data_IF_310422687106
#
_entry.id   IF_310422687106
#
_cell.length_a   1.000
_cell.length_b   1.000
_cell.length_c   1.000
_cell.angle_alpha   90.00
_cell.angle_beta   90.00
_cell.angle_gamma   90.00
#
_symmetry.space_group_name_H-M   'P 1'
#
loop_
_entity.id
_entity.type
_entity.pdbx_description
1 polymer ?
#
# COMPACT_ATOMS: atom_id res chain seq x y z
N UNK A 1 0.06 16.50 -26.34
CA UNK A 1 0.72 15.71 -26.22
C UNK A 1 0.84 14.68 -27.17
N UNK A 2 1.54 14.95 -28.63
CA UNK A 2 2.15 13.90 -29.43
C UNK A 2 3.38 13.51 -29.24
N UNK A 3 2.92 11.97 -29.73
CA UNK A 3 3.94 11.03 -29.58
C UNK A 3 4.54 11.15 -31.16
N UNK A 4 6.11 11.47 -31.17
CA UNK A 4 6.69 11.28 -32.59
C UNK A 4 7.37 10.03 -32.74
N UNK A 5 6.64 9.51 -33.83
CA UNK A 5 6.87 7.55 -35.05
C UNK A 5 7.47 8.15 -35.86
N UNK A 6 7.86 9.18 -36.31
CA UNK A 6 8.11 9.37 -37.40
C UNK A 6 9.32 8.71 -38.06
N UNK A 7 9.96 7.73 -37.28
CA UNK A 7 11.87 7.07 -37.80
C UNK A 7 10.89 6.22 -38.71
N UNK A 8 11.71 6.01 -40.24
CA UNK A 8 11.03 5.45 -40.81
C UNK A 8 11.83 4.01 -40.91
N UNK A 9 12.87 3.93 -39.82
CA UNK A 9 13.23 2.37 -39.42
C UNK A 9 12.36 1.43 -38.76
N UNK A 10 11.04 2.43 -37.93
CA UNK A 10 9.80 1.09 -37.15
C UNK A 10 9.61 0.61 -38.38
N UNK A 11 9.02 1.61 -39.15
CA UNK A 11 7.79 0.74 -40.38
C UNK A 11 8.86 0.00 -41.10
N UNK A 12 9.95 -0.24 -41.42
CA UNK A 12 10.88 -1.45 -42.41
C UNK A 12 11.07 -2.52 -41.10
N UNK A 13 11.40 -1.90 -39.78
CA UNK A 13 11.43 -2.92 -39.12
C UNK A 13 9.76 -3.81 -38.65
N UNK A 14 9.09 -2.74 -38.84
CA UNK A 14 8.02 -3.64 -38.85
C UNK A 14 7.15 -4.87 -39.66
N UNK A 15 7.54 -3.71 -41.34
CA UNK A 15 7.24 -4.36 -42.25
C UNK A 15 8.06 -6.29 -42.62
N UNK A 16 9.21 -5.59 -42.33
CA UNK A 16 9.61 -7.13 -42.27
C UNK A 16 9.22 -8.60 -41.54
N UNK A 17 8.42 -7.89 -40.08
CA UNK A 17 7.97 -8.82 -38.61
C UNK A 17 6.52 -9.72 -39.87
N UNK A 18 5.84 -8.42 -39.98
CA UNK A 18 4.82 -8.81 -40.85
C UNK A 18 5.13 -9.59 -42.08
N UNK A 19 6.15 -9.52 -42.59
CA UNK A 19 5.77 -10.29 -43.84
C UNK A 19 6.72 -11.87 -43.68
N UNK A 20 7.19 -12.14 -42.49
CA UNK A 20 7.78 -12.82 -42.68
C UNK A 20 9.58 -13.41 -43.10
N UNK A 21 10.00 -12.36 -43.04
CA UNK A 21 11.21 -12.03 -42.51
C UNK A 21 12.12 -12.65 -41.48
N UNK A 22 13.49 -13.06 -41.65
CA UNK A 22 13.97 -13.55 -40.03
C UNK A 22 13.75 -12.67 -39.13
N UNK A 23 13.39 -11.44 -38.88
CA UNK A 23 13.61 -10.66 -38.34
C UNK A 23 12.01 -10.93 -37.40
N UNK A 24 11.60 -11.75 -36.23
CA UNK A 24 10.40 -11.57 -35.84
C UNK A 24 10.23 -10.73 -34.48
N UNK A 25 11.16 -10.30 -33.94
CA UNK A 25 11.33 -8.89 -32.72
C UNK A 25 11.02 -7.32 -33.40
N UNK A 26 10.97 -6.53 -32.61
CA UNK A 26 11.65 -5.26 -32.62
C UNK A 26 11.29 -4.75 -31.28
N UNK A 27 12.58 -3.59 -30.50
CA UNK A 27 12.33 -2.96 -29.35
C UNK A 27 12.20 -1.65 -29.89
N UNK A 28 11.17 -0.49 -29.33
CA UNK A 28 11.64 0.72 -29.69
C UNK A 28 11.47 1.16 -28.14
N UNK A 29 12.39 2.48 -28.17
CA UNK A 29 12.18 3.24 -26.84
C UNK A 29 12.83 4.80 -27.13
N UNK A 30 12.84 5.25 -25.95
CA UNK A 30 12.91 6.86 -26.06
C UNK A 30 14.43 7.42 -26.75
N UNK A 31 15.25 6.60 -26.45
CA UNK A 31 16.85 6.89 -26.66
C UNK A 31 16.70 8.46 -26.20
N UNK A 32 16.41 8.73 -24.49
CA UNK A 32 17.21 9.73 -24.40
C UNK A 32 15.99 10.90 -24.41
N UNK A 33 15.13 11.06 -25.68
CA UNK A 33 14.41 12.07 -26.12
C UNK A 33 13.04 11.63 -25.27
N UNK A 34 12.39 12.74 -24.99
CA UNK A 34 11.27 12.83 -24.14
C UNK A 34 9.50 12.14 -25.13
N UNK A 35 9.60 12.18 -25.46
CA UNK A 35 8.16 12.43 -26.93
C UNK A 35 8.50 12.01 -28.11
N UNK A 36 9.98 11.60 -28.44
CA UNK A 36 10.18 10.44 -29.93
C UNK A 36 10.46 9.24 -29.87
N UNK A 37 9.90 8.15 -30.49
CA UNK A 37 10.01 6.80 -30.36
C UNK A 37 10.92 6.65 -31.55
N UNK A 38 12.17 5.88 -31.19
CA UNK A 38 12.97 5.61 -32.40
C UNK A 38 13.45 3.88 -31.78
N UNK A 39 13.78 3.47 -33.30
CA UNK A 39 14.11 1.96 -33.22
C UNK A 39 15.18 1.20 -32.15
N UNK A 40 15.28 0.69 -31.57
CA UNK A 40 16.30 0.35 -30.46
C UNK A 40 17.03 -0.42 -30.51
N UNK A 41 16.01 -2.15 -31.15
CA UNK A 41 17.02 -3.11 -31.27
C UNK A 41 15.87 -3.99 -32.32
N UNK A 42 16.60 -5.02 -32.98
CA UNK A 42 15.56 -5.82 -33.50
C UNK A 42 16.04 -7.23 -33.65
N UNK A 43 15.70 -8.35 -33.86
CA UNK A 43 16.02 -9.23 -34.20
C UNK A 43 15.21 -10.90 -34.45
N UNK A 44 16.18 -12.11 -34.15
CA UNK A 44 15.26 -13.20 -34.65
C UNK A 44 15.04 -14.14 -33.99
N UNK A 45 15.56 -13.79 -32.32
CA UNK A 45 15.38 -14.99 -31.37
C UNK A 45 14.38 -14.44 -30.18
N UNK A 46 12.85 -14.17 -30.65
CA UNK A 46 11.72 -14.32 -30.50
C UNK A 46 12.01 -13.32 -29.05
N UNK A 47 11.09 -13.84 -28.28
CA UNK A 47 10.72 -13.67 -26.98
C UNK A 47 11.28 -12.96 -26.09
N UNK A 48 12.19 -14.58 -26.06
CA UNK A 48 13.44 -14.26 -24.95
C UNK A 48 14.73 -13.63 -25.56
N UNK A 49 14.95 -13.19 -26.86
CA UNK A 49 15.87 -12.12 -27.00
C UNK A 49 15.45 -11.08 -26.76
N UNK A 50 14.11 -10.73 -27.36
CA UNK A 50 13.89 -9.19 -26.57
C UNK A 50 13.81 -8.94 -24.94
N UNK A 51 13.28 -9.82 -24.45
CA UNK A 51 13.56 -9.58 -23.03
C UNK A 51 14.74 -9.58 -22.28
N UNK A 52 15.92 -10.52 -22.98
CA UNK A 52 17.06 -9.97 -22.69
C UNK A 52 17.79 -8.77 -23.04
N UNK A 53 16.97 -8.02 -24.33
CA UNK A 53 17.03 -6.83 -24.23
C UNK A 53 16.71 -5.27 -23.63
N UNK A 54 15.66 -6.08 -22.73
CA UNK A 54 14.90 -4.91 -21.78
C UNK A 54 16.07 -4.58 -21.07
N UNK A 55 15.79 -3.21 -21.09
CA UNK A 55 16.58 -2.08 -20.18
C UNK A 55 15.81 -1.93 -19.23
N UNK A 56 16.42 -0.60 -18.03
CA UNK A 56 15.71 -0.45 -17.02
C UNK A 56 14.87 0.73 -17.29
N UNK A 57 14.21 1.07 -18.43
CA UNK A 57 13.57 2.04 -18.81
C UNK A 57 12.54 1.51 -19.77
N UNK A 58 11.40 2.66 -20.36
CA UNK A 58 10.49 2.47 -21.15
C UNK A 58 10.58 2.02 -22.16
N UNK A 59 10.05 1.10 -22.34
CA UNK A 59 10.31 0.35 -24.01
C UNK A 59 8.92 -0.38 -24.39
N UNK A 60 8.97 -0.42 -25.78
CA UNK A 60 7.66 -1.47 -26.64
C UNK A 60 8.50 -2.28 -27.08
N UNK A 61 8.20 -3.52 -26.82
CA UNK A 61 8.24 -4.63 -27.55
C UNK A 61 7.18 -5.10 -28.79
N UNK A 62 7.54 -5.34 -30.19
CA UNK A 62 6.85 -5.70 -30.79
C UNK A 62 7.20 -6.91 -31.24
N UNK A 63 6.74 -8.22 -31.16
CA UNK A 63 7.11 -9.90 -31.57
C UNK A 63 6.19 -10.27 -32.25
N UNK A 64 6.82 -11.20 -32.79
CA UNK A 64 6.21 -12.08 -33.81
C UNK A 64 6.22 -13.56 -33.07
N UNK A 65 4.83 -14.46 -32.92
CA UNK A 65 5.11 -15.95 -32.45
C UNK A 65 4.13 -16.32 -32.80
N UNK A 66 4.36 -17.48 -33.97
CA UNK A 66 3.80 -18.02 -35.11
C UNK A 66 3.37 -17.15 -36.13
N UNK A 67 1.52 -16.95 -35.95
CA UNK A 67 1.07 -15.91 -37.04
C UNK A 67 0.40 -14.95 -36.10
N UNK A 68 0.53 -14.73 -35.10
CA UNK A 68 0.11 -13.61 -34.16
C UNK A 68 1.42 -12.67 -32.99
N UNK A 69 0.82 -11.57 -33.35
CA UNK A 69 1.46 -10.25 -33.32
C UNK A 69 0.85 -10.32 -31.82
N UNK A 70 2.09 -9.51 -30.79
CA UNK A 70 1.71 -9.56 -29.69
C UNK A 70 3.01 -7.64 -29.15
N UNK A 71 1.96 -6.87 -28.78
CA UNK A 71 2.55 -5.80 -28.58
C UNK A 71 2.75 -5.45 -27.17
N UNK A 72 3.95 -5.41 -26.46
CA UNK A 72 4.45 -5.64 -25.03
C UNK A 72 5.30 -4.02 -25.19
N UNK A 73 4.31 -3.44 -23.87
CA UNK A 73 4.66 -1.74 -23.15
C UNK A 73 5.20 -2.49 -21.86
N UNK A 74 6.80 -2.08 -22.15
CA UNK A 74 7.81 -2.37 -20.82
C UNK A 74 7.73 -1.38 -19.90
N UNK A 75 7.71 -1.13 -18.56
CA UNK A 75 8.03 0.60 -18.31
C UNK A 75 8.53 -0.46 -16.60
N UNK A 76 9.85 -0.46 -16.71
CA UNK A 76 10.50 -0.26 -15.57
C UNK A 76 10.10 0.71 -14.35
N UNK A 77 9.93 -0.47 -13.32
CA UNK A 77 9.88 0.48 -11.70
C UNK A 77 10.32 1.48 -11.70
N UNK A 78 11.60 1.67 -12.22
CA UNK A 78 12.42 2.96 -11.37
C UNK A 78 12.52 3.68 -12.47
N UNK A 79 11.83 4.38 -13.17
CA UNK A 79 11.03 5.22 -13.76
C UNK A 79 10.05 6.03 -12.97
N UNK A 80 9.92 7.10 -13.13
CA UNK A 80 9.13 8.29 -12.24
C UNK A 80 7.89 8.14 -12.80
N UNK A 81 6.53 8.38 -11.93
CA UNK A 81 4.90 8.30 -11.93
C UNK A 81 4.73 9.30 -13.40
N UNK A 82 4.98 10.37 -13.24
CA UNK A 82 5.03 11.17 -14.79
C UNK A 82 5.51 10.51 -15.79
N UNK A 83 6.40 9.83 -16.43
CA UNK A 83 7.44 8.66 -17.13
C UNK A 83 6.42 7.73 -17.55
N UNK A 84 5.65 6.90 -16.55
CA UNK A 84 5.10 5.78 -16.51
C UNK A 84 3.58 6.32 -17.27
N UNK A 85 2.73 7.23 -16.73
CA UNK A 85 1.49 8.44 -16.83
C UNK A 85 1.82 7.96 -18.74
N UNK A 86 2.89 9.04 -19.15
CA UNK A 86 3.11 9.05 -20.62
C UNK A 86 3.72 8.00 -21.60
N UNK A 87 4.10 6.98 -21.10
CA UNK A 87 4.41 5.78 -21.00
C UNK A 87 2.78 5.06 -22.15
N UNK A 88 1.94 4.70 -20.70
CA UNK A 88 0.91 4.34 -21.19
C UNK A 88 -0.07 4.66 -22.64
N UNK A 89 0.02 6.50 -22.32
CA UNK A 89 -0.64 6.76 -23.22
C UNK A 89 0.36 6.90 -24.62
N UNK A 90 1.23 7.06 -24.80
CA UNK A 90 2.13 6.86 -25.84
C UNK A 90 1.77 5.40 -26.49
N UNK A 91 1.72 4.65 -25.39
CA UNK A 91 1.49 3.20 -25.78
C UNK A 91 0.25 2.87 -26.66
N UNK A 92 -0.72 3.39 -26.20
CA UNK A 92 -1.32 3.64 -27.35
C UNK A 92 -1.39 4.39 -28.72
N UNK A 93 -0.80 5.18 -28.93
CA UNK A 93 -0.16 5.71 -30.31
C UNK A 93 0.37 4.93 -31.09
N UNK A 94 1.27 3.84 -29.88
CA UNK A 94 1.88 3.09 -30.53
C UNK A 94 1.56 1.59 -31.25
N UNK A 95 0.44 1.28 -30.11
CA UNK A 95 -0.49 0.03 -30.71
C UNK A 95 -1.31 0.91 -31.88
N UNK A 96 -1.72 1.61 -32.30
CA UNK A 96 -2.29 2.63 -33.47
C UNK A 96 -1.42 2.48 -34.68
N UNK A 97 -0.49 2.62 -34.23
CA UNK A 97 0.51 2.62 -35.49
C UNK A 97 0.67 1.04 -35.88
N UNK A 98 1.02 0.25 -34.73
CA UNK A 98 0.72 -1.68 -35.53
C UNK A 98 -0.60 -1.95 -35.22
N UNK A 99 -1.23 -1.69 -36.97
CA UNK A 99 -2.70 -2.44 -36.81
C UNK A 99 -2.54 -3.69 -36.59
N UNK A 100 -1.59 -4.38 -37.11
CA UNK A 100 -1.75 -6.28 -37.01
C UNK A 100 -1.57 -6.44 -35.56
N UNK A 101 -1.07 -5.69 -34.56
CA UNK A 101 -1.17 -6.09 -33.63
C UNK A 101 -2.35 -6.93 -32.26
N UNK A 102 -2.51 -8.26 -32.45
CA UNK A 102 -3.79 -8.75 -31.80
C UNK A 102 -3.96 -9.09 -30.28
N UNK A 103 -2.78 -7.94 -29.18
CA UNK A 103 -3.22 -7.95 -27.96
C UNK A 103 -1.58 -6.85 -27.70
N UNK A 104 -2.43 -5.92 -26.86
CA UNK A 104 -1.46 -5.27 -26.33
C UNK A 104 -1.05 -5.85 -24.48
N UNK A 105 0.20 -5.94 -24.32
CA UNK A 105 0.52 -6.44 -22.76
C UNK A 105 1.57 -5.35 -21.83
N UNK A 106 1.09 -4.92 -21.09
CA UNK A 106 2.13 -3.32 -20.12
C UNK A 106 1.98 -4.41 -19.20
N UNK A 107 3.61 -4.91 -18.76
CA UNK A 107 4.01 -5.37 -17.46
C UNK A 107 5.05 -3.99 -17.27
N UNK A 108 5.58 -4.38 -15.78
CA UNK A 108 6.66 -3.65 -15.49
C UNK A 108 7.54 -4.51 -14.87
N UNK A 109 7.84 -5.89 -14.70
CA UNK A 109 8.40 -6.45 -14.32
C UNK A 109 8.53 -7.84 -15.73
N UNK A 110 10.06 -8.37 -15.74
CA UNK A 110 10.53 -9.20 -16.61
C UNK A 110 10.25 -10.48 -16.32
N UNK A 111 9.11 -11.43 -15.58
CA UNK A 111 9.13 -12.33 -14.85
C UNK A 111 7.36 -12.43 -15.40
N UNK A 112 6.84 -11.47 -15.70
CA UNK A 112 5.78 -11.34 -16.57
C UNK A 112 6.02 -11.43 -18.07
N UNK A 113 6.83 -11.71 -18.53
CA UNK A 113 7.13 -11.96 -20.08
C UNK A 113 7.86 -13.05 -20.19
N UNK A 114 7.01 -14.15 -20.02
CA UNK A 114 7.34 -15.79 -20.75
C UNK A 114 6.40 -15.99 -21.53
N UNK A 115 7.07 -16.73 -22.59
CA UNK A 115 6.59 -16.95 -23.91
C UNK A 115 5.02 -17.36 -23.58
N UNK A 116 5.16 -18.39 -22.75
CA UNK A 116 3.77 -19.41 -22.06
C UNK A 116 2.42 -18.03 -22.14
N UNK A 117 3.35 -16.91 -20.98
CA UNK A 117 2.28 -16.29 -20.50
C UNK A 117 1.86 -15.55 -21.52
N UNK A 118 2.43 -15.30 -22.67
CA UNK A 118 2.07 -14.68 -23.75
C UNK A 118 1.42 -15.32 -24.45
N UNK A 119 1.64 -16.30 -25.04
CA UNK A 119 1.29 -18.00 -25.70
C UNK A 119 -0.21 -18.07 -25.55
N UNK A 120 -0.73 -17.81 -23.76
CA UNK A 120 -1.69 -18.27 -22.86
C UNK A 120 -2.91 -16.76 -23.42
N UNK A 121 -1.89 -15.94 -23.57
CA UNK A 121 -3.21 -14.29 -23.50
C UNK A 121 -3.00 -14.18 -25.27
N UNK A 122 -2.49 -15.09 -26.11
CA UNK A 122 -2.59 -15.06 -27.25
C UNK A 122 -3.89 -15.65 -28.15
N UNK A 123 -3.65 -16.45 -26.84
CA UNK A 123 -4.92 -17.74 -27.07
C UNK A 123 -4.32 -18.48 -28.22
N UNK A 124 -3.00 -19.05 -28.31
CA UNK A 124 -2.31 -19.97 -28.74
C UNK A 124 -2.35 -21.21 -27.63
N UNK A 125 -3.05 -21.78 -26.49
CA UNK A 125 -2.82 -22.48 -25.69
C UNK A 125 -4.33 -23.41 -25.88
N UNK A 126 -3.94 -24.61 -26.20
CA UNK A 126 -5.15 -25.67 -26.26
C UNK A 126 -5.65 -26.41 -25.44
N UNK A 127 -5.69 -25.73 -23.79
CA UNK A 127 -6.07 -25.98 -22.59
C UNK A 127 -6.72 -25.30 -22.21
N UNK A 128 -7.96 -25.93 -21.40
CA UNK A 128 -9.32 -25.64 -20.52
C UNK A 128 -8.99 -24.68 -19.55
N UNK A 129 -9.87 -23.31 -19.53
CA UNK A 129 -9.87 -22.15 -18.61
C UNK A 129 -9.52 -22.49 -17.38
N UNK A 130 -8.83 -21.83 -16.85
CA UNK A 130 -8.67 -21.62 -15.17
C UNK A 130 -9.59 -20.13 -14.96
N UNK A 131 -10.23 -19.86 -14.38
CA UNK A 131 -10.92 -19.00 -14.03
C UNK A 131 -9.92 -18.00 -12.96
N UNK A 132 -9.30 -17.10 -13.64
CA UNK A 132 -8.65 -15.42 -13.00
C UNK A 132 -9.65 -14.91 -11.89
N UNK A 133 -9.46 -14.18 -10.68
CA UNK A 133 -10.35 -13.75 -9.78
C UNK A 133 -9.82 -12.47 -9.87
N UNK A 134 -10.25 -11.56 -11.12
CA UNK A 134 -10.15 -9.82 -10.89
C UNK A 134 -10.88 -9.64 -12.30
N UNK A 135 -11.82 -9.75 -12.44
CA UNK A 135 -13.08 -8.26 -13.08
C UNK A 135 -13.91 -8.41 -12.24
N UNK A 136 -14.68 -6.99 -12.07
CA UNK A 136 -16.28 -7.00 -11.90
C UNK A 136 -17.19 -7.09 -12.61
N UNK A 137 -17.92 -7.68 -12.86
CA UNK A 137 -19.00 -8.02 -13.38
C UNK A 137 -20.23 -6.99 -12.86
N UNK A 138 -20.61 -6.33 -13.65
CA UNK A 138 -21.48 -5.49 -13.15
C UNK A 138 -22.91 -6.13 -14.36
N UNK A 139 -23.76 -6.76 -13.69
CA UNK A 139 -25.01 -6.92 -14.46
C UNK A 139 -26.13 -5.72 -14.28
N UNK A 140 -26.75 -5.51 -15.27
CA UNK A 140 -28.39 -4.49 -15.52
C UNK A 140 -29.16 -4.60 -14.95
N UNK A 141 -30.12 -4.46 -14.15
CA UNK A 141 -31.39 -4.32 -14.06
C UNK A 141 -32.36 -5.54 -13.98
N UNK A 142 -34.23 -4.85 -13.69
CA UNK A 142 -34.70 -3.77 -13.23
C UNK A 142 -35.65 -3.98 -11.85
N UNK A 143 -36.11 -2.85 -11.65
CA UNK A 143 -37.53 -2.43 -11.01
C UNK A 143 -38.21 -3.30 -9.82
N UNK A 144 -38.18 -2.84 -8.87
CA UNK A 144 -39.60 -2.11 -8.07
C UNK A 144 -39.07 -2.05 -6.84
N UNK A 145 -40.17 -1.19 -6.60
CA UNK A 145 -40.54 -0.60 -5.04
C UNK A 145 -41.77 -1.02 -4.53
N UNK A 146 -42.22 -1.43 -3.01
CA UNK A 146 -42.60 0.15 -2.09
C UNK A 146 -42.22 -0.63 -1.07
N UNK A 147 -42.52 0.95 0.18
CA UNK A 147 -42.32 1.32 1.49
C UNK A 147 -43.42 0.91 1.79
N UNK A 148 -44.03 1.38 3.42
CA UNK A 148 -43.91 0.89 4.78
C UNK A 148 -44.11 1.02 5.33
N UNK A 149 -43.61 0.34 6.89
CA UNK A 149 -44.13 0.84 7.98
C UNK A 149 -43.18 0.30 9.45
N UNK A 150 -43.04 1.27 10.24
CA UNK A 150 -42.49 1.48 11.56
C UNK A 150 -43.93 0.79 12.35
N UNK A 151 -44.02 -0.03 14.07
CA UNK A 151 -43.34 0.71 15.05
C UNK A 151 -42.92 0.08 16.74
N UNK A 152 -42.38 0.84 17.35
CA UNK A 152 -42.47 1.08 18.95
C UNK A 152 -41.73 0.10 19.39
N UNK A 153 -41.07 0.13 19.88
CA UNK A 153 -40.50 -0.16 21.35
C UNK A 153 -41.59 0.08 22.67
N UNK A 154 -41.41 0.00 23.95
CA UNK A 154 -41.44 0.39 25.09
C UNK A 154 -40.58 -0.22 25.83
N UNK A 155 -39.73 0.00 26.92
CA UNK A 155 -39.25 0.48 28.23
C UNK A 155 -38.37 -1.36 29.03
N UNK A 156 -37.70 -0.91 29.56
CA UNK A 156 -36.74 -1.20 31.28
C UNK A 156 -37.72 -0.76 32.31
N UNK A 157 -37.90 -1.01 33.79
CA UNK A 157 -36.34 -1.74 34.37
C UNK A 157 -36.31 -2.35 35.58
N UNK A 158 -35.22 -2.72 35.88
CA UNK A 158 -35.27 -2.88 37.70
C UNK A 158 -34.98 -4.10 38.24
N UNK A 159 -33.87 -4.18 38.97
CA UNK A 159 -33.16 -4.53 39.91
C UNK A 159 -33.60 -5.67 41.12
N UNK A 160 -32.39 -5.99 41.85
CA UNK A 160 -31.72 -6.92 42.86
C UNK A 160 -32.15 -7.77 43.18
N UNK A 161 -31.00 -7.72 44.10
CA UNK A 161 -30.63 -9.19 45.32
C UNK A 161 -30.63 -10.54 45.20
N UNK A 162 -29.38 -11.32 45.89
CA UNK A 162 -29.02 -12.76 46.12
C UNK A 162 -29.87 -13.36 46.78
N UNK A 163 -29.05 -14.20 47.53
CA UNK A 163 -29.59 -15.66 47.58
C UNK A 163 -30.05 -16.21 49.01
N UNK A 164 -30.32 -17.60 49.38
CA UNK A 164 -30.06 -18.41 48.95
C UNK A 164 -30.19 -20.21 49.46
N UNK A 165 -29.98 -21.15 48.67
CA UNK A 165 -29.19 -22.53 49.47
C UNK A 165 -30.48 -23.42 49.73
N UNK A 166 -30.50 -24.88 49.76
CA UNK A 166 -31.13 -26.16 49.26
C UNK A 166 -32.48 -26.57 49.98
N UNK A 167 -33.62 -27.37 49.27
CA UNK A 167 -34.49 -28.09 49.91
C UNK A 167 -33.82 -29.58 50.45
N UNK A 168 -34.35 -29.98 51.43
CA UNK A 168 -34.69 -31.52 52.09
C UNK A 168 -35.32 -32.02 51.64
N UNK A 169 -35.69 -32.63 51.71
CA UNK A 169 -37.28 -34.10 52.03
C UNK A 169 -36.62 -35.47 52.38
N UNK A 170 -36.83 -35.56 53.98
CA UNK A 170 -37.75 -35.85 54.51
C UNK A 170 -38.01 -37.54 54.38
N UNK A 171 -38.14 -38.47 55.56
CA UNK A 171 -39.18 -38.92 55.95
C UNK A 171 -38.66 -39.93 57.06
N UNK A 172 -39.23 -39.79 58.52
CA UNK A 172 -39.21 -40.76 59.74
C UNK A 172 -40.37 -41.52 59.49
N UNK A 173 -40.94 -42.25 60.82
CA UNK A 173 -39.83 -42.85 61.66
C UNK A 173 -40.93 -44.91 62.19
N UNK A 174 -40.67 -45.28 63.23
CA UNK A 174 -41.42 -44.81 64.47
C UNK A 174 -40.37 -45.12 66.13
N UNK A 175 -41.23 -44.47 66.76
CA UNK A 175 -40.67 -44.52 68.30
C UNK A 175 -40.93 -46.36 68.83
N UNK A 176 -40.48 -46.69 69.83
CA UNK A 176 -40.94 -45.42 71.28
C UNK A 176 -39.88 -46.86 72.15
N UNK A 177 -39.15 -46.10 73.57
CA UNK A 177 -39.31 -46.61 75.29
C UNK A 177 -39.28 -48.26 75.87
N UNK A 178 -38.65 -48.66 76.47
CA UNK A 178 -38.18 -47.86 77.63
C UNK A 178 -37.59 -48.81 78.59
N UNK A 179 -36.78 -49.23 79.22
CA UNK A 179 -36.40 -49.72 80.77
C UNK A 179 -35.15 -50.08 81.09
N UNK A 180 -34.44 -49.29 81.95
CA UNK A 180 -33.02 -50.35 82.67
C UNK A 180 -33.92 -51.63 83.55
N UNK A 181 -32.46 -52.18 83.80
CA UNK A 181 -31.40 -51.50 84.82
C UNK A 181 -30.20 -51.97 84.32
N UNK A 182 -29.41 -51.85 85.56
CA UNK A 182 -27.77 -52.01 85.42
C UNK A 182 -27.33 -53.60 85.74
N UNK A 183 -26.08 -53.88 85.15
CA UNK A 183 -25.59 -54.88 86.70
C UNK A 183 -24.33 -53.95 86.90
N UNK A 184 -23.32 -53.71 87.91
CA UNK A 184 -22.20 -53.52 87.98
C UNK A 184 -21.50 -54.65 88.25
N UNK A 185 -20.26 -54.50 87.45
CA UNK A 185 -19.16 -54.86 87.57
C UNK A 185 -18.65 -56.46 86.99
N UNK A 186 -17.70 -55.90 85.78
CA UNK A 186 -16.34 -56.51 85.60
C UNK A 186 -15.37 -55.75 84.88
N UNK A 187 -14.28 -55.22 85.47
CA UNK A 187 -13.13 -54.51 84.71
C UNK A 187 -12.55 -55.96 83.83
N UNK A 188 -13.73 -55.93 82.31
CA UNK A 188 -12.95 -56.88 81.90
C UNK A 188 -11.51 -56.15 81.02
N UNK A 189 -10.74 -57.54 81.07
CA UNK A 189 -9.16 -56.90 79.82
C UNK A 189 -9.32 -56.29 78.71
N UNK A 190 -9.20 -55.08 78.27
CA UNK A 190 -9.17 -54.73 76.99
C UNK A 190 -8.51 -55.54 75.83
N UNK A 191 -9.30 -56.51 75.16
CA UNK A 191 -8.72 -57.74 74.53
C UNK A 191 -8.02 -57.45 73.60
N UNK A 192 -6.66 -58.06 72.99
CA UNK A 192 -6.18 -57.76 71.85
C UNK A 192 -7.03 -57.63 70.77
N UNK A 193 -7.87 -57.92 70.32
CA UNK A 193 -8.78 -57.65 69.20
C UNK A 193 -9.67 -56.68 68.79
N UNK A 194 -9.74 -55.90 69.95
CA UNK A 194 -10.01 -54.42 69.90
C UNK A 194 -9.03 -53.65 69.72
N UNK A 195 -8.03 -53.61 70.32
CA UNK A 195 -6.62 -52.70 69.98
C UNK A 195 -6.31 -53.23 68.90
N UNK A 196 -6.78 -54.44 67.87
CA UNK A 196 -6.36 -54.57 66.42
C UNK A 196 -7.47 -53.63 65.47
N UNK A 197 -8.68 -54.13 65.92
CA UNK A 197 -9.59 -53.48 64.68
C UNK A 197 -9.31 -51.91 65.26
N UNK A 198 -9.26 -50.98 66.32
CA UNK A 198 -8.94 -49.34 66.85
C UNK A 198 -7.75 -48.92 66.02
N UNK A 199 -6.65 -50.08 65.85
CA UNK A 199 -5.58 -49.58 65.34
C UNK A 199 -5.88 -49.53 63.73
N UNK A 200 -6.38 -50.87 63.26
CA UNK A 200 -6.86 -50.92 62.00
C UNK A 200 -7.43 -49.30 61.21
N UNK A 201 -8.76 -49.54 62.33
CA UNK A 201 -9.62 -48.16 62.28
C UNK A 201 -8.57 -46.41 61.75
N UNK A 202 -8.02 -46.35 62.92
CA UNK A 202 -6.66 -45.38 62.66
C UNK A 202 -5.98 -45.33 61.60
N UNK A 203 -5.02 -46.17 60.97
CA UNK A 203 -4.29 -46.57 59.73
C UNK A 203 -5.58 -46.24 58.57
N UNK A 204 -6.52 -46.75 58.60
CA UNK A 204 -7.29 -46.51 57.72
C UNK A 204 -7.84 -45.11 57.46
N UNK A 205 -8.30 -44.47 58.62
CA UNK A 205 -8.35 -42.86 58.48
C UNK A 205 -6.97 -41.85 58.23
N UNK A 206 -6.23 -42.50 58.98
CA UNK A 206 -4.78 -41.36 58.39
C UNK A 206 -4.33 -41.83 57.10
N UNK A 207 -4.65 -43.12 56.30
CA UNK A 207 -4.49 -43.45 54.91
C UNK A 207 -5.41 -42.51 54.53
N UNK A 208 -6.67 -42.31 54.73
CA UNK A 208 -7.90 -41.10 54.07
C UNK A 208 -7.73 -39.97 54.11
N UNK A 209 -6.37 -39.70 55.42
CA UNK A 209 -6.57 -38.16 55.32
C UNK A 209 -5.29 -37.92 54.59
N UNK A 210 -4.23 -38.50 54.43
CA UNK A 210 -3.18 -38.32 53.80
C UNK A 210 -3.59 -38.35 52.37
N UNK A 211 -4.91 -39.25 51.85
CA UNK A 211 -5.04 -39.55 50.61
C UNK A 211 -5.88 -37.91 50.38
N UNK A 212 -6.42 -37.22 50.73
CA UNK A 212 -7.35 -35.98 51.04
C UNK A 212 -5.89 -34.66 50.88
N UNK A 213 -5.35 -34.86 51.49
CA UNK A 213 -4.54 -33.54 52.11
C UNK A 213 -3.50 -34.27 50.59
N UNK A 214 -2.91 -35.31 50.02
CA UNK A 214 -2.16 -35.19 49.16
C UNK A 214 -2.84 -34.42 47.64
N UNK A 215 -4.42 -35.08 47.79
CA UNK A 215 -5.38 -34.17 46.42
C UNK A 215 -5.48 -32.60 46.41
N UNK A 216 -5.59 -32.58 48.04
CA UNK A 216 -5.65 -30.98 48.04
C UNK A 216 -4.38 -29.98 47.53
N UNK A 217 -3.16 -31.01 48.03
CA UNK A 217 -2.04 -30.47 47.86
C UNK A 217 -1.79 -30.32 46.19
N UNK A 218 -1.96 -31.16 45.33
CA UNK A 218 -2.31 -31.32 43.81
C UNK A 218 -2.99 -30.42 43.18
N UNK A 219 -4.43 -30.26 43.56
CA UNK A 219 -5.45 -29.08 43.57
C UNK A 219 -4.56 -27.80 43.64
N UNK A 220 -3.84 -27.58 44.41
CA UNK A 220 -3.11 -25.99 44.87
C UNK A 220 -2.32 -25.89 44.02
N UNK A 221 -1.17 -26.94 43.92
CA UNK A 221 -0.37 -27.21 42.81
C UNK A 221 -0.74 -27.13 41.47
N UNK A 222 -2.13 -27.39 41.01
CA UNK A 222 -2.50 -27.51 39.79
C UNK A 222 -3.17 -25.87 39.86
N UNK A 223 -3.84 -25.36 40.77
CA UNK A 223 -4.20 -24.10 40.16
C UNK A 223 -3.24 -23.02 40.79
N UNK A 224 -2.16 -23.04 41.14
CA UNK A 224 -0.56 -22.19 41.32
C UNK A 224 -0.18 -22.15 39.76
N UNK A 225 -0.12 -23.53 39.11
CA UNK A 225 0.61 -23.49 37.91
C UNK A 225 -0.06 -22.69 36.84
N UNK A 226 -1.50 -22.74 37.03
CA UNK A 226 -2.53 -22.55 36.09
C UNK A 226 -2.97 -21.26 36.11
N UNK A 227 -2.77 -20.44 37.51
CA UNK A 227 -2.28 -18.88 37.82
C UNK A 227 -1.68 -18.39 36.94
N UNK A 228 0.04 -19.25 37.45
CA UNK A 228 1.29 -18.68 36.82
C UNK A 228 1.64 -18.67 35.29
N UNK A 229 1.38 -19.83 34.70
CA UNK A 229 0.76 -19.33 33.50
C UNK A 229 -0.14 -18.39 32.41
N UNK A 230 -0.99 -17.98 33.02
CA UNK A 230 -1.90 -16.95 32.87
C UNK A 230 -1.19 -15.59 33.06
N UNK A 231 -0.79 -15.64 34.02
CA UNK A 231 -0.08 -14.41 34.46
C UNK A 231 1.46 -14.25 33.46
N UNK A 232 2.06 -15.06 33.10
CA UNK A 232 3.34 -15.42 32.29
C UNK A 232 3.23 -14.77 31.02
N UNK A 233 1.28 -15.55 30.61
CA UNK A 233 1.16 -15.06 28.79
C UNK A 233 0.63 -13.72 29.08
N UNK A 234 0.18 -13.36 30.21
CA UNK A 234 -0.34 -11.37 30.66
C UNK A 234 0.80 -11.01 30.43
N UNK A 235 2.10 -11.22 31.12
CA UNK A 235 3.39 -10.44 30.88
C UNK A 235 3.63 -10.84 29.53
N UNK A 236 4.06 -11.46 28.88
CA UNK A 236 4.33 -11.84 27.66
C UNK A 236 3.69 -10.97 26.87
N UNK A 237 2.49 -10.74 26.44
CA UNK A 237 1.63 -10.32 25.63
C UNK A 237 2.02 -8.57 25.72
N UNK A 238 2.03 -7.90 27.53
CA UNK A 238 2.71 -6.69 27.69
C UNK A 238 4.01 -6.26 27.04
N UNK A 239 4.98 -7.32 27.14
CA UNK A 239 5.72 -7.12 26.59
C UNK A 239 6.15 -6.76 24.65
N UNK A 240 5.25 -7.78 24.46
CA UNK A 240 5.12 -7.86 23.15
C UNK A 240 4.80 -6.31 22.54
N UNK A 241 3.16 -5.90 23.66
CA UNK A 241 2.93 -4.88 22.89
C UNK A 241 3.77 -2.93 22.88
N UNK A 242 4.37 -3.29 24.72
CA UNK A 242 5.25 -2.34 24.60
C UNK A 242 6.63 -2.19 23.78
N UNK A 243 7.12 -3.26 23.60
CA UNK A 243 7.72 -3.76 22.14
C UNK A 243 7.83 -3.02 21.14
N UNK A 244 6.23 -3.57 20.43
CA UNK A 244 5.54 -2.94 18.94
C UNK A 244 5.30 -1.49 19.23
N UNK A 245 4.97 -0.68 20.93
CA UNK A 245 4.84 0.79 20.25
C UNK A 245 6.20 1.38 20.49
N UNK A 246 7.19 0.78 21.22
CA UNK A 246 8.91 1.65 21.26
C UNK A 246 9.33 1.20 19.79
N UNK A 247 9.09 0.19 18.91
CA UNK A 247 9.55 0.05 17.74
C UNK A 247 8.73 1.35 16.80
N UNK A 248 7.26 1.16 17.25
CA UNK A 248 6.16 1.97 16.26
C UNK A 248 7.16 4.11 16.61
N UNK A 249 7.30 3.70 17.49
CA UNK A 249 7.78 5.45 18.23
C UNK A 249 9.58 5.64 17.66
N UNK A 250 10.29 4.68 17.61
CA UNK A 250 11.25 4.72 16.94
C UNK A 250 11.57 4.94 15.43
N UNK A 251 10.92 4.35 14.75
CA UNK A 251 10.10 4.41 13.16
C UNK A 251 9.77 5.62 12.88
N UNK A 252 8.73 6.13 13.27
CA UNK A 252 8.57 7.70 14.02
C UNK A 252 9.96 8.54 13.77
N UNK A 253 10.57 8.58 14.55
CA UNK A 253 11.43 9.51 15.19
C UNK A 253 12.35 9.40 13.67
N UNK A 254 13.28 8.12 13.49
CA UNK A 254 13.58 7.92 12.12
C UNK A 254 12.98 8.25 11.15
N UNK A 255 11.90 8.50 10.98
CA UNK A 255 11.53 8.96 9.51
C UNK A 255 11.13 10.59 9.89
N UNK A 256 10.95 10.91 10.87
CA UNK A 256 10.93 12.52 10.92
C UNK A 256 12.36 13.21 10.84
N UNK A 257 13.57 12.33 11.82
CA UNK A 257 14.68 12.71 11.95
C UNK A 257 15.38 12.50 10.13
N UNK A 258 15.22 11.74 9.34
CA UNK A 258 15.62 11.67 7.96
C UNK A 258 14.44 12.68 7.43
N UNK A 259 13.71 12.82 7.57
CA UNK A 259 12.55 14.12 6.71
C UNK A 259 13.56 15.98 7.51
N UNK A 260 13.74 15.71 8.55
CA UNK A 260 14.31 16.97 8.71
C UNK A 260 15.84 16.71 8.09
N UNK A 261 16.61 15.91 7.71
CA UNK A 261 18.11 15.88 7.45
C UNK A 261 17.73 15.77 5.69
N UNK A 262 16.97 15.62 4.97
CA UNK A 262 16.67 15.85 3.81
C UNK A 262 16.63 17.39 3.31
N UNK A 263 15.53 17.95 4.42
CA UNK A 263 14.78 19.78 4.79
C UNK A 263 16.37 20.32 4.77
N UNK A 264 17.03 19.87 5.60
CA UNK A 264 18.62 20.26 5.37
C UNK A 264 19.51 20.12 4.44
N UNK A 265 19.49 19.05 4.05
CA UNK A 265 20.78 18.89 3.07
C UNK A 265 20.07 19.66 1.61
N UNK A 266 18.43 19.68 1.90
CA UNK A 266 18.12 20.31 0.48
C UNK A 266 18.13 22.11 1.02
N UNK A 267 18.28 23.16 2.02
CA UNK A 267 18.90 24.00 2.42
C UNK A 267 20.64 24.18 2.47
N UNK A 268 21.21 22.52 2.54
CA UNK A 268 22.74 22.57 2.21
C UNK A 268 23.15 22.85 0.82
N UNK A 269 22.03 22.33 -0.01
CA UNK A 269 22.38 22.35 -1.24
C UNK A 269 22.09 23.88 -2.23
N UNK A 270 21.82 24.63 -1.65
CA UNK A 270 22.47 26.18 -1.87
C UNK A 270 21.12 27.14 -2.73
N UNK A 271 20.23 27.64 -1.96
CA UNK A 271 19.47 29.14 -2.75
C UNK A 271 18.76 29.17 -4.10
N UNK A 272 17.90 27.91 -4.37
CA UNK A 272 17.06 28.31 -5.49
C UNK A 272 15.90 27.32 -5.26
N UNK A 273 14.62 28.22 -4.89
CA UNK A 273 13.60 27.38 -5.15
C UNK A 273 13.47 26.79 -6.77
N UNK A 274 13.13 25.90 -6.80
CA UNK A 274 13.32 24.88 -8.14
C UNK A 274 12.45 23.90 -8.26
N UNK A 275 11.98 23.24 -9.52
CA UNK A 275 10.24 22.77 -9.54
C UNK A 275 10.24 22.69 -11.05
N UNK A 276 9.08 22.03 -11.58
CA UNK A 276 8.16 22.07 -12.90
C UNK A 276 7.48 23.55 -12.60
N UNK A 277 7.39 24.37 -13.50
CA UNK A 277 6.02 25.17 -13.73
C UNK A 277 6.06 25.11 -15.18
N UNK A 278 4.70 25.01 -15.68
CA UNK A 278 4.13 25.81 -16.98
C UNK A 278 4.24 27.07 -17.26
N UNK A 279 4.74 27.94 -17.93
CA UNK A 279 4.63 29.12 -17.96
C UNK A 279 4.04 29.33 -20.12
N UNK A 280 3.34 30.50 -20.13
CA UNK A 280 2.88 31.17 -21.51
C UNK A 280 3.62 32.58 -21.23
N UNK A 281 4.75 32.58 -21.99
CA UNK A 281 5.36 33.94 -22.15
C UNK A 281 4.61 35.15 -22.68
N UNK A 282 5.28 36.30 -22.80
CA UNK A 282 4.44 37.14 -23.32
C UNK A 282 4.98 37.94 -24.26
N UNK A 283 3.51 37.72 -25.36
CA UNK A 283 3.63 37.76 -26.63
C UNK A 283 3.51 36.05 -27.28
N UNK A 284 3.41 34.88 -26.43
CA UNK A 284 3.26 33.64 -26.76
C UNK A 284 1.62 33.07 -26.69
N UNK A 285 0.90 32.51 -27.15
CA UNK A 285 0.16 31.57 -26.97
C UNK A 285 0.15 30.81 -26.55
N UNK A 286 1.57 30.04 -26.95
CA UNK A 286 1.96 28.76 -26.17
C UNK A 286 2.15 28.51 -24.86
N UNK A 287 1.76 27.26 -24.47
CA UNK A 287 2.30 26.73 -22.79
C UNK A 287 3.65 25.69 -22.99
N UNK A 288 4.37 26.14 -22.18
CA UNK A 288 5.12 25.33 -22.27
C UNK A 288 6.10 25.01 -20.76
N UNK A 289 5.99 23.83 -20.65
CA UNK A 289 6.69 22.95 -19.35
C UNK A 289 8.03 23.55 -18.91
N UNK A 290 8.73 23.49 -18.21
CA UNK A 290 10.12 24.11 -17.97
C UNK A 290 10.56 23.31 -16.47
N UNK A 291 11.79 23.07 -16.28
CA UNK A 291 12.12 23.30 -14.97
C UNK A 291 12.64 24.47 -14.63
N UNK A 292 12.22 25.09 -13.27
CA UNK A 292 13.04 26.85 -13.21
C UNK A 292 13.90 26.54 -12.20
N UNK A 293 14.85 27.56 -11.97
CA UNK A 293 15.54 27.77 -11.35
C UNK A 293 16.30 28.66 -10.75
N UNK A 294 15.29 29.34 -8.97
CA UNK A 294 15.31 30.48 -9.30
C UNK A 294 17.04 30.78 -8.56
N UNK A 295 18.03 31.90 -8.68
CA UNK A 295 19.46 32.02 -8.06
C UNK A 295 19.30 33.81 -7.80
N UNK A 296 19.31 33.86 -6.61
CA UNK A 296 19.88 35.79 -6.25
C UNK A 296 18.14 36.13 -7.05
N UNK A 297 18.23 36.97 -8.27
CA UNK A 297 17.27 37.90 -8.71
C UNK A 297 16.93 37.41 -9.60
N UNK A 298 17.26 36.21 -10.37
CA UNK A 298 17.06 35.64 -11.70
C UNK A 298 16.30 34.44 -11.64
N UNK A 299 15.07 34.46 -12.13
CA UNK A 299 14.76 32.67 -12.54
C UNK A 299 14.81 32.04 -14.04
N UNK A 300 15.69 31.46 -13.52
CA UNK A 300 16.54 30.55 -14.89
C UNK A 300 15.37 29.31 -15.57
N UNK A 301 14.74 29.22 -16.70
CA UNK A 301 13.96 28.25 -16.99
C UNK A 301 14.63 27.12 -17.94
N UNK A 302 14.84 25.73 -17.74
CA UNK A 302 15.24 24.66 -18.45
C UNK A 302 14.44 23.83 -19.15
N UNK A 303 14.86 22.82 -19.87
CA UNK A 303 13.95 22.12 -20.57
C UNK A 303 13.55 21.39 -19.04
N UNK A 304 14.64 20.58 -18.83
CA UNK A 304 14.32 19.41 -17.79
C UNK A 304 15.34 19.73 -16.74
N UNK A 305 15.44 18.91 -15.35
CA UNK A 305 16.13 19.09 -14.76
C UNK A 305 17.70 19.07 -14.63
N UNK A 306 17.79 18.29 -15.48
CA UNK A 306 19.48 17.65 -16.35
C UNK A 306 19.79 18.03 -17.11
N UNK A 307 19.33 19.19 -18.21
CA UNK A 307 19.82 19.93 -19.19
C UNK A 307 21.01 21.10 -18.92
N UNK A 308 21.88 20.04 -19.48
CA UNK A 308 23.55 20.42 -19.53
C UNK A 308 23.84 21.39 -20.96
N UNK A 309 22.79 21.84 -21.69
CA UNK A 309 22.73 22.72 -22.82
C UNK A 309 22.69 24.21 -21.91
N UNK A 310 22.39 24.34 -20.98
CA UNK A 310 21.69 25.90 -20.27
C UNK A 310 20.38 25.91 -20.27
N UNK A 311 20.05 27.82 -19.52
CA UNK A 311 18.93 28.01 -19.23
C UNK A 311 18.55 28.32 -20.94
N UNK A 312 16.99 27.63 -21.00
CA UNK A 312 16.06 28.38 -22.57
C UNK A 312 15.92 29.32 -22.31
N UNK A 313 15.50 29.93 -21.01
CA UNK A 313 14.96 31.27 -21.28
C UNK A 313 15.62 31.82 -19.21
N UNK A 314 15.59 33.21 -19.50
CA UNK A 314 15.96 33.67 -18.08
C UNK A 314 14.84 35.12 -17.98
N UNK A 315 14.57 34.92 -16.57
CA UNK A 315 13.75 36.65 -16.61
C UNK A 315 14.72 36.94 -14.63
N UNK A 316 14.96 38.41 -15.04
CA UNK A 316 15.57 39.52 -13.81
C UNK A 316 14.08 40.12 -12.89
N UNK A 317 14.29 39.04 -12.01
CA UNK A 317 12.94 39.99 -11.09
C UNK A 317 13.87 41.02 -10.44
N UNK A 318 14.47 41.04 -10.16
CA UNK A 318 14.89 42.10 -8.87
C UNK A 318 14.58 43.50 -9.02
N UNK A 319 13.48 44.16 -8.66
CA UNK A 319 12.67 45.31 -8.21
C UNK A 319 12.06 45.24 -9.24
N UNK A 320 11.60 44.08 -10.40
CA UNK A 320 11.29 44.36 -11.82
C UNK A 320 9.13 44.04 -11.48
N UNK A 321 9.04 42.71 -10.49
CA UNK A 321 7.79 42.61 -10.75
C UNK A 321 6.87 44.00 -10.09
N UNK A 322 5.66 43.98 -10.46
CA UNK A 322 4.93 44.98 -9.92
C UNK A 322 3.53 44.30 -9.65
N UNK A 323 3.04 43.05 -10.02
CA UNK A 323 1.94 42.52 -9.68
C UNK A 323 1.88 40.84 -9.66
N UNK A 324 1.55 39.90 -8.84
CA UNK A 324 1.43 38.20 -9.06
C UNK A 324 -0.22 38.62 -8.16
N UNK A 325 -0.32 37.79 -8.80
CA UNK A 325 -2.24 37.86 -8.98
C UNK A 325 -2.64 36.83 -9.47
N UNK A 326 -3.60 36.08 -8.50
CA UNK A 326 -4.45 34.25 -9.42
C UNK A 326 -5.51 34.24 -10.39
N UNK A 327 -4.59 33.76 -11.34
CA UNK A 327 -5.32 34.24 -13.20
C UNK A 327 -6.23 32.55 -13.15
N UNK A 328 -6.89 31.51 -12.02
CA UNK A 328 -7.42 30.63 -12.70
C UNK A 328 -8.14 30.84 -13.30
N UNK A 329 -9.25 31.95 -12.75
CA UNK A 329 -10.50 31.99 -13.84
C UNK A 329 -10.52 32.78 -14.60
N UNK A 330 -9.13 33.53 -14.71
CA UNK A 330 -9.08 34.35 -16.41
C UNK A 330 -8.62 33.25 -17.67
N UNK A 331 -7.96 32.27 -17.05
CA UNK A 331 -7.58 31.26 -18.04
C UNK A 331 -7.87 29.78 -17.65
N UNK A 332 -9.37 29.76 -16.71
CA UNK A 332 -9.41 28.27 -16.47
C UNK A 332 -8.57 27.22 -16.57
N UNK A 333 -7.59 27.48 -15.61
CA UNK A 333 -6.54 26.45 -15.37
C UNK A 333 -6.22 26.43 -13.50
N UNK A 334 -6.55 25.50 -12.82
CA UNK A 334 -6.37 25.53 -11.64
C UNK A 334 -4.88 25.80 -11.05
N UNK A 335 -4.57 26.32 -10.28
CA UNK A 335 -3.19 27.14 -9.46
C UNK A 335 -2.30 27.26 -10.56
N UNK A 336 -3.33 28.35 -11.41
CA UNK A 336 -2.36 29.65 -12.48
C UNK A 336 -2.70 30.72 -11.34
N UNK A 337 -1.66 31.70 -12.02
CA UNK A 337 -1.25 32.85 -11.54
C UNK A 337 -0.53 33.81 -12.74
N UNK A 338 -0.64 35.02 -12.65
CA UNK A 338 0.34 36.09 -13.66
C UNK A 338 1.24 36.68 -12.60
N UNK A 339 1.88 36.90 -13.17
CA UNK A 339 3.00 37.73 -13.31
C UNK A 339 3.44 38.84 -13.99
N UNK A 340 3.05 40.32 -13.31
CA UNK A 340 3.60 41.88 -14.49
C UNK A 340 4.95 42.06 -13.96
N UNK A 341 5.41 42.36 -14.62
CA UNK A 341 7.07 43.08 -14.80
C UNK A 341 6.64 44.80 -15.02
N UNK A 342 7.47 45.54 -14.95
CA UNK A 342 7.59 47.04 -14.84
C UNK A 342 7.78 47.61 -16.50
N UNK A 343 8.32 46.31 -16.99
CA UNK A 343 8.67 46.96 -18.64
C UNK A 343 7.00 46.58 -19.27
N UNK A 344 5.93 46.37 -19.25
CA UNK A 344 4.77 46.45 -19.48
C UNK A 344 4.51 44.48 -20.14
N UNK A 345 5.21 43.37 -19.26
CA UNK A 345 5.45 42.36 -19.85
C UNK A 345 4.54 41.43 -18.96
N UNK A 346 3.47 41.07 -19.37
CA UNK A 346 2.27 40.07 -18.28
C UNK A 346 2.65 38.74 -18.56
N UNK A 347 3.35 37.77 -17.76
CA UNK A 347 3.89 36.40 -18.07
C UNK A 347 2.90 35.31 -16.85
N UNK A 348 1.78 34.73 -17.64
CA UNK A 348 1.09 33.44 -17.10
C UNK A 348 1.96 31.89 -16.66
N UNK A 349 1.60 32.01 -15.57
CA UNK A 349 2.16 30.35 -14.96
C UNK A 349 1.14 29.66 -14.57
N UNK A 350 1.30 28.61 -14.55
CA UNK A 350 0.05 27.35 -13.69
C UNK A 350 1.39 25.99 -12.81
N UNK A 351 0.80 25.61 -12.06
CA UNK A 351 1.45 24.65 -10.91
C UNK A 351 0.43 23.09 -10.74
N UNK A 352 1.29 22.25 -10.62
CA UNK A 352 0.99 21.02 -10.91
C UNK A 352 0.36 20.93 -9.61
N UNK A 353 0.16 21.38 -8.27
CA UNK A 353 -0.53 21.38 -7.11
C UNK A 353 -0.74 23.20 -6.71
N UNK A 354 -1.58 22.97 -5.81
CA UNK A 354 -1.64 24.56 -4.89
C UNK A 354 -0.49 24.67 -4.41
N UNK A 355 0.19 23.77 -3.17
CA UNK A 355 1.26 23.91 -2.57
C UNK A 355 2.67 24.36 -3.11
N UNK A 356 2.68 23.93 -4.54
CA UNK A 356 3.71 24.81 -5.54
C UNK A 356 3.56 25.82 -6.31
N UNK A 357 2.33 26.26 -6.01
CA UNK A 357 1.95 27.49 -6.85
C UNK A 357 2.49 28.67 -5.67
N UNK A 358 1.78 27.76 -4.21
CA UNK A 358 2.06 29.02 -3.17
C UNK A 358 3.80 29.08 -3.11
N UNK A 359 4.68 28.15 -3.52
CA UNK A 359 6.10 28.21 -3.21
C UNK A 359 6.57 28.73 -4.43
N UNK A 360 5.90 29.19 -5.72
CA UNK A 360 6.71 29.45 -6.87
C UNK A 360 6.30 30.95 -6.33
N UNK A 361 5.19 31.31 -6.30
CA UNK A 361 4.38 32.88 -5.83
C UNK A 361 5.56 33.35 -4.78
N UNK A 362 5.95 32.60 -3.34
CA UNK A 362 6.84 33.02 -2.40
C UNK A 362 8.14 32.96 -3.02
N UNK A 363 8.59 32.32 -4.20
CA UNK A 363 10.17 32.65 -4.74
C UNK A 363 9.71 33.98 -5.35
N UNK A 364 9.01 34.29 -6.34
CA UNK A 364 8.87 35.28 -7.61
C UNK A 364 9.15 36.63 -6.61
N UNK A 365 8.21 36.65 -5.31
CA UNK A 365 8.55 37.83 -4.05
C UNK A 365 9.85 37.99 -4.04
N UNK A 366 10.38 36.70 -3.28
CA UNK A 366 11.63 37.11 -2.92
C UNK A 366 12.76 37.34 -3.74
N UNK A 367 12.39 37.13 -4.96
CA UNK A 367 13.72 36.96 -5.90
C UNK A 367 13.09 38.99 -6.12
N UNK A 368 12.34 39.27 -6.49
CA UNK A 368 12.00 40.59 -6.24
C UNK A 368 12.72 41.82 -5.56
N UNK A 369 12.22 41.03 -4.37
CA UNK A 369 12.37 41.85 -2.84
C UNK A 369 14.28 41.90 -2.36
N UNK A 370 15.04 40.64 -3.08
CA UNK A 370 16.42 40.47 -3.11
C UNK A 370 17.25 42.02 -3.70
N UNK A 371 16.57 42.99 -4.10
CA UNK A 371 16.89 44.25 -4.79
C UNK A 371 17.83 45.21 -4.13
#
# INVERSE_FOLDING_TARGET
MSCDLTDPAILEAYQAIVSGAPTNWLILGYHDTRDKISLYSKGSGGLEELRSNLKEEVLYGFVRIEDRFALLAYVSEQVSGLRRARALVHGKAVGALFKSSHIQINSSNLAELTEEKVRTRLGLVDGPPTPDPSSPVIPSSPVAAPRPATPVSPATPSYNQSPPAPVAVEVNPPTSRSGSPLPSGISTPRTERQLEIEAAERKVREEMERQKRAEVAKRQKETQEREAREQELFAQKQAQELERKRKEESDRIAREAMKRQLIEQEKLRGSGLSGYITLQSHGSPYWRRRFYVMRGQVISFYRDETDARGAVSEMRLGGRVTNIQDASLDVLIPNSFRVDLYTGESHLFFCDSGKDKELAIAGFMKCNESA
#
